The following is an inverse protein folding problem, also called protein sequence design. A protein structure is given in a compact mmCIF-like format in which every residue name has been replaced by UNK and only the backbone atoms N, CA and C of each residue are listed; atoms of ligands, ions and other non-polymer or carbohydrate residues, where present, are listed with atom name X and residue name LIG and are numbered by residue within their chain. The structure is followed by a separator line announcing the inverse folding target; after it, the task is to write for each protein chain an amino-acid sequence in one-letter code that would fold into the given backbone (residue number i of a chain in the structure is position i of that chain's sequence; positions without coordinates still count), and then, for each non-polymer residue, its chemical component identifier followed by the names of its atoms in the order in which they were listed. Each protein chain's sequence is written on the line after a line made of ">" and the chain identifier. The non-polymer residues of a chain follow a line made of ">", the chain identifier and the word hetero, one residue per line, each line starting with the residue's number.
data_IF_790003654851
#
_entry.id   IF_790003654851
#
_cell.length_a   1.000
_cell.length_b   1.000
_cell.length_c   1.000
_cell.angle_alpha   90.00
_cell.angle_beta   90.00
_cell.angle_gamma   90.00
#
_symmetry.space_group_name_H-M   'P 1'
#
loop_
_entity.id
_entity.type
_entity.pdbx_description
1 polymer ?
#
# COMPACT_ATOMS: atom_id res chain seq x y z
N UNK A 1 31.88 -49.09 -39.57
CA UNK A 1 31.64 -47.41 -39.79
C UNK A 1 30.21 -47.11 -39.01
N UNK A 2 30.08 -46.88 -38.13
CA UNK A 2 28.75 -46.84 -37.39
C UNK A 2 28.72 -45.47 -36.98
N UNK A 3 27.73 -44.37 -37.23
CA UNK A 3 28.14 -42.80 -36.50
C UNK A 3 27.22 -42.97 -35.12
N UNK A 4 27.39 -42.31 -34.22
CA UNK A 4 26.85 -41.62 -32.75
C UNK A 4 25.97 -41.34 -32.69
N UNK A 5 24.92 -41.19 -31.28
CA UNK A 5 23.86 -40.56 -31.39
C UNK A 5 24.15 -40.09 -29.74
N UNK A 6 24.71 -39.01 -29.49
CA UNK A 6 24.67 -38.63 -27.82
C UNK A 6 23.38 -37.59 -28.12
N UNK A 7 22.30 -38.48 -27.14
CA UNK A 7 20.99 -37.24 -27.09
C UNK A 7 21.36 -36.40 -25.92
N UNK A 8 21.81 -35.26 -26.47
CA UNK A 8 21.96 -34.19 -24.88
C UNK A 8 20.56 -33.65 -24.62
N UNK A 9 20.62 -34.16 -23.28
CA UNK A 9 19.15 -33.84 -22.63
C UNK A 9 19.21 -32.22 -21.75
N UNK A 10 18.61 -31.32 -22.63
CA UNK A 10 18.03 -29.77 -21.88
C UNK A 10 17.03 -29.96 -20.98
N UNK A 11 17.75 -29.68 -19.37
CA UNK A 11 17.09 -29.72 -18.68
C UNK A 11 16.77 -28.53 -18.57
N UNK A 12 15.25 -28.04 -19.06
CA UNK A 12 14.79 -26.61 -18.56
C UNK A 12 14.30 -26.25 -16.96
N UNK A 13 15.42 -25.33 -16.41
CA UNK A 13 14.87 -24.61 -15.10
C UNK A 13 14.25 -23.92 -15.40
N UNK A 14 12.56 -24.77 -14.73
CA UNK A 14 11.56 -23.68 -14.25
C UNK A 14 12.27 -22.32 -12.97
N UNK A 15 12.21 -21.75 -13.53
CA UNK A 15 12.12 -20.71 -12.90
C UNK A 15 10.62 -19.99 -12.20
N UNK A 16 10.89 -20.19 -11.12
CA UNK A 16 9.34 -19.81 -10.61
C UNK A 16 9.69 -18.74 -10.15
N UNK A 17 8.84 -17.59 -10.64
CA UNK A 17 8.70 -16.15 -10.01
C UNK A 17 8.52 -16.10 -8.04
N UNK A 18 9.57 -15.55 -7.77
CA UNK A 18 9.72 -15.65 -6.35
C UNK A 18 8.22 -14.08 -6.54
N UNK A 19 7.39 -14.98 -5.60
CA UNK A 19 6.45 -13.56 -4.93
C UNK A 19 7.40 -13.26 -3.88
N UNK A 20 8.14 -11.64 -4.17
CA UNK A 20 8.72 -10.60 -3.25
C UNK A 20 7.23 -10.56 -2.50
N UNK A 21 8.00 -10.92 -0.82
CA UNK A 21 7.32 -10.22 -0.22
C UNK A 21 7.78 -8.76 0.22
N UNK A 22 6.39 -7.91 0.92
CA UNK A 22 7.32 -6.80 0.99
C UNK A 22 7.93 -6.41 1.91
N UNK A 23 8.97 -5.76 2.06
CA UNK A 23 10.19 -5.40 2.87
C UNK A 23 9.20 -5.03 4.32
N UNK A 24 9.52 -5.75 5.60
CA UNK A 24 8.82 -5.13 6.70
C UNK A 24 9.20 -3.71 7.17
N UNK A 25 8.83 -3.15 7.34
CA UNK A 25 8.72 -2.07 7.96
C UNK A 25 9.57 -1.82 9.13
N UNK A 26 10.12 -0.57 9.05
CA UNK A 26 10.95 -0.32 10.14
C UNK A 26 9.53 -0.84 11.70
N UNK A 27 10.38 -1.03 13.32
CA UNK A 27 8.91 -1.63 13.83
C UNK A 27 8.51 -0.64 14.66
N UNK A 28 8.97 1.11 14.91
CA UNK A 28 8.73 2.46 15.12
C UNK A 28 7.91 3.13 14.11
N UNK A 29 8.44 2.62 13.19
CA UNK A 29 7.77 3.54 11.96
C UNK A 29 6.43 4.07 12.17
N UNK A 30 5.90 6.00 12.03
CA UNK A 30 4.89 6.68 12.44
C UNK A 30 3.44 5.99 11.50
N UNK A 31 3.95 5.05 10.32
CA UNK A 31 2.69 4.70 9.51
C UNK A 31 2.12 3.56 10.08
N UNK A 32 2.43 3.01 10.73
CA UNK A 32 2.11 1.49 11.47
C UNK A 32 0.65 1.95 12.24
N UNK A 33 -0.22 1.32 12.10
CA UNK A 33 -1.73 1.14 12.72
C UNK A 33 -2.52 1.29 12.19
N UNK A 34 -3.85 1.56 12.81
CA UNK A 34 -5.20 1.80 12.05
C UNK A 34 -5.69 3.60 11.50
N UNK A 35 -5.91 3.97 10.39
CA UNK A 35 -5.82 5.84 10.59
C UNK A 35 -7.05 5.53 9.68
N UNK A 36 -8.15 6.43 9.76
CA UNK A 36 -9.22 6.92 9.30
C UNK A 36 -9.56 8.36 8.18
N UNK A 37 -9.91 8.22 7.60
CA UNK A 37 -10.62 9.33 6.46
C UNK A 37 -11.91 9.61 6.49
N UNK A 38 -12.39 10.80 6.92
CA UNK A 38 -13.85 11.71 7.11
C UNK A 38 -13.91 11.98 4.95
N UNK A 39 -14.70 11.35 4.33
CA UNK A 39 -15.34 12.39 3.39
C UNK A 39 -16.61 12.78 3.38
N UNK A 40 -16.86 13.78 3.70
CA UNK A 40 -18.04 14.47 4.63
C UNK A 40 -19.10 14.76 2.97
N UNK A 41 -17.82 15.28 1.83
CA UNK A 41 -19.08 15.61 0.85
C UNK A 41 -19.38 14.33 0.27
N UNK A 42 -18.86 12.89 0.57
CA UNK A 42 -19.42 12.12 0.21
C UNK A 42 -20.53 11.00 1.08
N UNK A 43 -20.46 11.53 2.42
CA UNK A 43 -21.14 11.21 3.40
C UNK A 43 -20.84 9.74 3.75
N UNK A 44 -19.01 9.56 2.94
CA UNK A 44 -18.62 8.52 3.24
C UNK A 44 -16.92 8.18 4.31
N UNK A 45 -16.49 7.07 4.19
CA UNK A 45 -15.05 7.41 5.41
C UNK A 45 -14.19 6.08 5.05
N UNK A 46 -13.05 5.86 4.37
CA UNK A 46 -12.28 4.54 4.59
C UNK A 46 -11.18 5.18 5.58
N UNK A 47 -10.33 3.81 5.70
CA UNK A 47 -10.20 2.99 6.67
C UNK A 47 -8.73 2.49 6.55
N UNK A 48 -7.98 2.62 6.54
CA UNK A 48 -6.56 2.29 6.45
C UNK A 48 -5.75 1.47 7.81
N UNK A 49 -5.64 -0.04 7.87
CA UNK A 49 -5.22 -0.81 8.45
C UNK A 49 -3.65 -1.31 8.10
N UNK A 50 -2.27 -0.56 8.43
CA UNK A 50 -1.28 -0.38 7.65
C UNK A 50 -0.24 -1.43 8.65
N UNK A 51 0.20 -2.42 8.27
CA UNK A 51 0.92 -3.46 9.14
C UNK A 51 2.59 -3.12 9.48
N UNK A 52 3.25 -3.69 10.13
CA UNK A 52 4.53 -3.49 10.16
C UNK A 52 5.59 -4.50 9.23
N UNK A 53 4.51 -5.73 8.75
CA UNK A 53 4.97 -6.84 7.61
C UNK A 53 4.80 -5.57 6.03
N UNK A 54 4.31 -4.33 5.96
CA UNK A 54 4.44 -3.86 4.67
C UNK A 54 2.76 -4.14 3.74
N UNK A 55 1.89 -5.04 4.63
CA UNK A 55 1.07 -5.33 4.07
C UNK A 55 -0.05 -4.17 4.21
N UNK A 56 -1.54 -3.87 4.07
CA UNK A 56 -2.58 -2.94 4.58
C UNK A 56 -3.57 -3.58 4.12
N UNK A 57 -4.92 -3.80 4.86
CA UNK A 57 -6.09 -3.35 4.48
C UNK A 57 -6.77 -2.30 4.63
N UNK A 58 -7.59 -2.06 3.68
CA UNK A 58 -8.19 -0.80 3.21
C UNK A 58 -9.52 -0.98 2.95
N UNK A 59 -10.74 -0.23 3.81
CA UNK A 59 -11.85 -0.50 3.54
C UNK A 59 -12.53 1.28 3.09
N UNK A 60 -13.49 1.57 2.06
CA UNK A 60 -13.49 3.11 1.61
C UNK A 60 -14.94 2.00 0.70
N UNK A 61 -15.99 2.62 1.44
CA UNK A 61 -17.56 2.45 1.32
C UNK A 61 -17.66 0.36 1.42
N UNK A 62 -17.73 0.36 0.00
CA UNK A 62 -18.18 -1.32 0.24
C UNK A 62 -16.54 -2.17 -0.74
N UNK A 63 -16.09 -1.23 -0.70
CA UNK A 63 -14.67 -1.51 -1.40
C UNK A 63 -14.07 -2.51 -0.14
N UNK A 64 -13.24 -3.79 -0.45
CA UNK A 64 -12.31 -3.82 0.68
C UNK A 64 -11.49 -4.48 -0.23
N UNK A 65 -10.23 -3.93 0.08
CA UNK A 65 -8.60 -4.46 -0.62
C UNK A 65 -8.01 -4.24 0.38
N UNK A 66 -7.11 -5.66 -0.11
CA UNK A 66 -5.51 -6.04 0.67
C UNK A 66 -4.33 -5.34 -0.11
N UNK A 67 -3.16 -4.52 -0.01
CA UNK A 67 -2.22 -4.37 -0.45
C UNK A 67 -0.71 -4.47 -0.16
N UNK A 68 -0.19 -4.11 -1.10
CA UNK A 68 1.21 -4.11 -0.25
C UNK A 68 1.72 -2.30 -0.01
N UNK A 69 2.14 -2.32 0.85
CA UNK A 69 2.35 -0.72 1.11
C UNK A 69 3.80 -0.54 1.61
N UNK A 70 4.67 -0.13 0.47
CA UNK A 70 5.70 0.38 0.49
C UNK A 70 5.98 1.98 0.95
N UNK A 71 7.13 2.27 1.74
CA UNK A 71 7.24 3.49 2.36
C UNK A 71 8.70 3.98 2.58
N UNK A 72 9.68 5.19 2.34
CA UNK A 72 10.99 5.30 2.88
C UNK A 72 10.77 5.26 4.09
N UNK A 73 12.22 4.86 4.89
CA UNK A 73 12.28 4.75 6.22
C UNK A 73 12.26 6.15 6.85
N UNK A 74 12.57 7.24 6.45
CA UNK A 74 12.61 8.51 6.65
C UNK A 74 12.23 9.42 5.75
N UNK A 75 11.70 10.69 6.34
CA UNK A 75 11.41 11.76 5.66
C UNK A 75 12.00 12.25 4.53
N UNK A 76 12.16 13.02 3.00
CA UNK A 76 12.70 13.86 2.70
C UNK A 76 12.97 14.95 3.37
N UNK A 77 13.52 16.14 2.77
CA UNK A 77 14.37 17.34 3.78
C UNK A 77 13.34 18.40 4.06
N UNK A 78 12.01 17.96 3.26
CA UNK A 78 10.88 18.90 3.56
C UNK A 78 9.45 18.08 4.28
N UNK A 79 10.33 16.99 4.72
CA UNK A 79 9.19 15.92 5.70
C UNK A 79 8.73 14.83 5.20
N UNK A 80 8.56 14.77 3.93
CA UNK A 80 7.56 13.83 3.32
C UNK A 80 8.51 12.29 3.28
N UNK A 81 7.71 11.99 3.71
CA UNK A 81 7.53 9.73 2.83
C UNK A 81 7.15 9.29 1.71
N UNK A 82 8.13 9.24 1.00
CA UNK A 82 7.36 8.62 -0.19
C UNK A 82 7.34 7.40 -0.01
N UNK A 83 5.75 7.17 -0.56
CA UNK A 83 5.41 5.92 -0.60
C UNK A 83 4.76 5.40 -1.91
N UNK A 84 4.46 3.96 -2.14
CA UNK A 84 3.58 3.46 -3.42
C UNK A 84 2.81 1.87 -2.92
N UNK A 85 1.41 2.35 -3.34
CA UNK A 85 0.95 1.26 -2.22
C UNK A 85 0.27 0.40 -3.66
N UNK A 86 0.41 -0.68 -3.48
CA UNK A 86 -0.31 -1.51 -4.68
C UNK A 86 -1.07 -2.41 -4.52
N UNK A 87 -2.65 -2.69 -5.16
CA UNK A 87 -3.65 -3.41 -4.88
C UNK A 87 -3.27 -4.84 -5.13
N UNK A 88 -3.11 -5.79 -4.24
CA UNK A 88 -2.56 -7.39 -4.23
C UNK A 88 -3.89 -8.26 -4.54
N UNK A 89 -5.13 -7.88 -3.91
CA UNK A 89 -6.78 -8.25 -4.07
C UNK A 89 -7.76 -7.25 -3.39
N UNK A 90 -8.63 -7.37 -4.13
CA UNK A 90 -9.87 -6.12 -4.23
C UNK A 90 -11.28 -7.38 -4.37
N UNK A 91 -12.80 -6.83 -3.60
CA UNK A 91 -13.70 -7.61 -3.74
C UNK A 91 -14.66 -6.76 -4.55
N UNK A 92 -13.99 -6.04 -5.39
CA UNK A 92 -14.99 -5.89 -6.65
C UNK A 92 -15.67 -4.78 -6.66
N UNK A 93 -15.82 -4.40 -5.25
CA UNK A 93 -17.25 -3.64 -5.24
C UNK A 93 -16.70 -1.90 -5.69
N UNK A 94 -17.92 -0.95 -5.07
CA UNK A 94 -16.96 0.82 -5.42
C UNK A 94 -16.67 1.53 -4.17
N UNK A 95 -15.92 2.01 -4.63
CA UNK A 95 -14.90 2.92 -3.43
C UNK A 95 -16.06 4.26 -2.90
N UNK A 96 -15.24 4.79 -2.20
CA UNK A 96 -16.36 6.20 -1.82
C UNK A 96 -16.36 7.36 -3.15
N UNK A 97 -15.16 6.82 -3.81
CA UNK A 97 -15.62 8.23 -5.22
C UNK A 97 -16.34 7.24 -6.54
N UNK A 98 -17.13 5.93 -5.80
CA UNK A 98 -17.94 5.12 -6.75
C UNK A 98 -17.07 4.71 -7.64
N UNK A 99 -16.00 4.21 -8.20
CA UNK A 99 -14.75 3.34 -8.54
C UNK A 99 -14.89 2.10 -8.07
N UNK A 100 -14.36 1.24 -8.89
CA UNK A 100 -13.97 -0.26 -9.02
C UNK A 100 -12.40 -0.32 -8.78
N UNK A 101 -11.50 -0.46 -8.00
CA UNK A 101 -9.54 -0.54 -8.53
C UNK A 101 -9.27 -2.24 -8.58
N UNK A 102 -9.01 -2.12 -9.49
CA UNK A 102 -8.09 -3.58 -9.82
C UNK A 102 -6.82 -4.24 -9.07
N UNK A 103 -6.93 -5.19 -8.78
CA UNK A 103 -5.42 -6.03 -8.01
C UNK A 103 -3.95 -5.62 -9.50
N UNK A 104 -3.30 -5.52 -9.28
CA UNK A 104 -2.00 -5.02 -9.73
C UNK A 104 -1.71 -3.64 -9.89
N UNK A 105 -3.02 -2.56 -9.65
CA UNK A 105 -2.72 -1.23 -9.76
C UNK A 105 -1.89 -0.88 -8.22
N UNK A 106 -1.09 0.50 -9.04
CA UNK A 106 -0.12 0.79 -8.13
C UNK A 106 -0.04 2.08 -8.06
N UNK A 107 0.24 3.27 -6.86
CA UNK A 107 -0.26 4.51 -6.61
C UNK A 107 0.96 4.89 -5.67
N UNK A 108 1.71 5.83 -6.40
CA UNK A 108 2.84 6.57 -5.47
C UNK A 108 2.28 8.09 -4.68
N UNK A 109 2.27 8.43 -3.88
CA UNK A 109 1.95 9.40 -2.81
C UNK A 109 2.84 9.69 -2.02
N UNK A 110 2.95 10.93 -1.38
CA UNK A 110 3.49 11.50 -0.66
C UNK A 110 3.24 11.61 1.02
N UNK A 111 3.59 10.69 2.01
CA UNK A 111 2.99 11.41 2.92
C UNK A 111 3.42 12.26 4.11
N UNK A 112 2.96 12.93 5.02
CA UNK A 112 3.48 14.35 5.80
C UNK A 112 2.51 14.30 6.93
N UNK A 113 3.62 13.92 7.88
CA UNK A 113 2.63 13.22 8.97
C UNK A 113 2.71 14.87 9.90
N UNK A 114 1.43 14.93 10.61
CA UNK A 114 1.31 15.97 11.53
C UNK A 114 2.04 15.86 12.96
N UNK A 115 2.94 17.15 13.34
CA UNK A 115 3.65 17.23 14.66
C UNK A 115 3.09 15.87 16.18
N UNK A 116 1.60 15.87 15.93
CA UNK A 116 1.08 14.97 17.22
C UNK A 116 1.10 13.79 16.58
N UNK A 117 1.68 13.63 15.76
CA UNK A 117 1.82 11.61 15.81
C UNK A 117 0.59 10.93 15.24
N UNK A 118 -0.64 11.45 15.56
CA UNK A 118 -2.01 11.28 15.84
C UNK A 118 -2.48 11.29 14.01
N UNK A 119 -2.52 12.05 13.30
CA UNK A 119 -2.17 12.75 12.15
C UNK A 119 -1.57 12.63 10.79
N UNK A 120 -1.96 12.39 9.91
CA UNK A 120 -1.04 12.97 8.29
C UNK A 120 -1.93 13.47 7.06
N UNK A 121 -1.38 13.87 6.20
CA UNK A 121 -1.62 14.21 4.77
C UNK A 121 -1.31 13.10 4.02
N UNK A 122 -1.78 12.56 2.88
CA UNK A 122 -1.98 12.32 1.80
C UNK A 122 -1.45 12.63 0.78
N UNK A 123 -0.52 12.98 -0.16
CA UNK A 123 -0.11 13.89 -1.18
C UNK A 123 0.16 13.15 -2.71
N UNK A 124 -0.37 13.91 -3.89
CA UNK A 124 0.16 13.68 -4.85
C UNK A 124 1.70 13.79 -5.55
N UNK A 125 2.63 14.83 -4.70
CA UNK A 125 3.65 15.36 -4.92
C UNK A 125 4.24 15.63 -3.52
N UNK A 126 5.45 15.80 -3.06
CA UNK A 126 6.42 16.10 -1.73
C UNK A 126 5.39 18.03 -1.98
N UNK A 127 4.91 18.16 -2.03
CA UNK A 127 3.91 19.53 -0.99
C UNK A 127 2.78 19.15 -0.93
N UNK A 128 2.11 20.36 -0.63
CA UNK A 128 1.09 20.65 0.45
C UNK A 128 -0.70 21.00 -0.93
N UNK A 129 0.08 21.14 -1.91
CA UNK A 129 -0.87 21.74 -2.73
C UNK A 129 -1.94 20.50 -3.41
N UNK A 130 -2.33 19.50 -3.38
CA UNK A 130 -3.25 18.45 -3.52
C UNK A 130 -2.43 17.60 -2.88
N UNK A 131 -3.58 17.38 -1.42
CA UNK A 131 -3.63 16.09 -0.32
C UNK A 131 -4.70 15.88 -0.14
N UNK A 132 -4.91 14.70 0.47
CA UNK A 132 -6.22 14.27 1.31
C UNK A 132 -5.72 14.16 2.56
N UNK A 133 -6.81 14.38 3.12
CA UNK A 133 -6.78 14.55 4.70
C UNK A 133 -7.53 15.32 5.27
N UNK A 134 -7.42 15.82 7.22
CA UNK A 134 -6.33 14.41 7.40
C UNK A 134 -6.68 13.37 7.71
N UNK A 135 -6.37 12.40 7.53
CA UNK A 135 -5.96 10.88 7.77
C UNK A 135 -5.96 11.42 9.39
N UNK A 136 -6.61 10.25 10.03
CA UNK A 136 -6.38 10.51 11.93
C UNK A 136 -6.17 9.27 12.52
N UNK A 137 -5.35 8.99 13.05
CA UNK A 137 -5.34 7.80 13.88
C UNK A 137 -6.52 7.31 14.66
N UNK A 138 -6.66 6.10 14.81
CA UNK A 138 -7.85 5.87 15.49
C UNK A 138 -7.93 4.61 16.92
N UNK A 139 -7.88 5.50 17.88
CA UNK A 139 -7.52 4.84 18.99
C UNK A 139 -8.26 3.76 19.76
N UNK A 140 -7.88 3.01 20.16
CA UNK A 140 -8.92 1.48 20.92
C UNK A 140 -8.90 0.27 19.96
N UNK A 141 -9.39 -0.86 20.16
CA UNK A 141 -9.68 -1.91 20.17
C UNK A 141 -10.48 -2.19 18.90
N UNK A 142 -9.55 -2.58 17.69
CA UNK A 142 -10.09 -3.21 17.21
C UNK A 142 -9.70 -4.54 16.59
N UNK A 143 -10.64 -5.55 17.28
CA UNK A 143 -10.67 -6.37 17.45
C UNK A 143 -11.91 -6.92 16.39
#
# INVERSE_FOLDING_TARGET
>A
MTPRRLAGMLAVAAMVPALALAAPLRADHPIVGVWRLELPEQACAETYRIRADGTALITSAEEVAETRFEIADQPDAAGFYRTVNRIVKDNGKRDCSGQVTAPGHAIATFILFHPSGDQFLMCQRADTRACIGPLVRVKGDWI
#
